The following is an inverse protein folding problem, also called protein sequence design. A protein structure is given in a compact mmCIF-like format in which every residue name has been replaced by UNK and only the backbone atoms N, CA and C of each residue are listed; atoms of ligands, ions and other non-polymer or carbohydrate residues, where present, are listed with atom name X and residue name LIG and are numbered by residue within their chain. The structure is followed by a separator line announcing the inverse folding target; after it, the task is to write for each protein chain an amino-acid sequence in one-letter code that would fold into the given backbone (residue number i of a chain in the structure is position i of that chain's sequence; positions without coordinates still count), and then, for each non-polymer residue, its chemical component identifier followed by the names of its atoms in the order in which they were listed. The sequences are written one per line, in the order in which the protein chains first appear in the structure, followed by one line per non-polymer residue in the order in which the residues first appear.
data_IF_028327851049
#
_entry.id   IF_028327851049
#
_cell.length_a   1.000
_cell.length_b   1.000
_cell.length_c   1.000
_cell.angle_alpha   90.00
_cell.angle_beta   90.00
_cell.angle_gamma   90.00
#
_symmetry.space_group_name_H-M   'P 1'
#
loop_
_entity.id
_entity.type
_entity.pdbx_description
1 polymer ?
#
# COMPACT_ATOMS: atom_id res chain seq x y z
N UNK A 1 -9.41 -9.69 -4.87
CA UNK A 1 -9.51 -8.74 -4.45
C UNK A 1 -9.34 -7.01 -4.82
N UNK A 2 -10.02 -6.32 -4.91
CA UNK A 2 -9.96 -4.87 -5.71
C UNK A 2 -8.95 -3.88 -5.10
N UNK A 3 -8.42 -3.20 -5.62
CA UNK A 3 -7.19 -2.35 -4.63
C UNK A 3 -7.20 -1.14 -5.42
N UNK A 4 -6.84 0.15 -5.17
CA UNK A 4 -6.02 1.19 -5.74
C UNK A 4 -4.88 1.37 -6.23
N UNK A 5 -4.14 0.54 -5.88
CA UNK A 5 -2.89 0.27 -6.16
C UNK A 5 -2.17 1.02 -7.69
N UNK A 6 -3.68 0.26 -8.79
CA UNK A 6 -3.23 0.75 -10.18
C UNK A 6 -3.18 2.36 -10.36
N UNK A 7 -4.23 2.65 -9.48
CA UNK A 7 -4.96 4.47 -9.94
C UNK A 7 -4.02 5.13 -9.02
N UNK A 8 -3.31 4.83 -7.92
CA UNK A 8 -2.08 5.56 -7.36
C UNK A 8 -0.89 5.85 -8.17
N UNK A 9 -0.52 4.51 -8.96
CA UNK A 9 0.66 4.66 -9.33
C UNK A 9 0.33 5.57 -10.76
N UNK A 10 -0.49 5.31 -11.25
CA UNK A 10 -1.03 6.41 -12.48
C UNK A 10 -1.16 7.92 -12.16
N UNK A 11 -1.70 8.28 -11.03
CA UNK A 11 -1.86 9.41 -10.67
C UNK A 11 -0.42 10.19 -10.15
N UNK A 12 0.70 9.03 -9.84
CA UNK A 12 1.86 9.82 -9.54
C UNK A 12 2.90 9.71 -10.41
N UNK A 13 2.08 9.55 -11.93
CA UNK A 13 3.18 9.31 -12.94
C UNK A 13 3.88 7.93 -13.21
N UNK A 14 3.92 7.08 -12.47
CA UNK A 14 4.75 5.85 -12.65
C UNK A 14 4.59 5.10 -12.84
N UNK A 15 5.39 4.24 -13.46
CA UNK A 15 5.73 2.85 -13.94
C UNK A 15 5.68 1.77 -13.12
N UNK A 16 4.79 0.58 -13.73
CA UNK A 16 4.68 -0.90 -13.27
C UNK A 16 6.40 -1.10 -12.73
N UNK A 17 7.40 -1.12 -13.39
CA UNK A 17 8.89 -0.92 -13.15
C UNK A 17 9.41 -0.26 -12.58
N UNK A 18 9.24 1.06 -12.01
CA UNK A 18 9.54 2.15 -11.11
C UNK A 18 8.83 1.31 -9.52
N UNK A 19 7.81 0.98 -9.29
CA UNK A 19 7.00 0.52 -8.24
C UNK A 19 7.45 -0.47 -7.84
N UNK A 20 8.08 -1.64 -8.69
CA UNK A 20 8.44 -3.05 -8.93
C UNK A 20 10.31 -2.75 -7.94
N UNK A 21 10.65 -1.89 -8.55
CA UNK A 21 12.23 -2.00 -8.00
C UNK A 21 11.95 -1.48 -6.74
N UNK A 22 11.23 -0.40 -6.62
CA UNK A 22 10.90 0.26 -4.84
C UNK A 22 10.56 -1.23 -3.85
N UNK A 23 9.76 -2.05 -4.33
CA UNK A 23 9.43 -2.78 -3.43
C UNK A 23 10.14 -3.99 -3.29
N UNK A 24 11.05 -4.02 -4.46
CA UNK A 24 12.43 -5.11 -4.87
C UNK A 24 11.57 -6.42 -4.99
N UNK A 25 10.65 -6.54 -5.66
CA UNK A 25 9.99 -7.34 -6.32
C UNK A 25 9.88 -7.75 -7.96
N UNK A 26 9.89 -8.36 -8.88
CA UNK A 26 9.62 -8.80 -10.17
C UNK A 26 8.52 -7.80 -10.90
N UNK A 27 8.86 -6.93 -11.95
CA UNK A 27 7.34 -6.40 -12.90
C UNK A 27 7.01 -7.01 -12.84
N UNK A 28 6.80 -8.59 -13.12
CA UNK A 28 5.65 -9.62 -13.53
C UNK A 28 4.66 -9.81 -11.93
N UNK A 29 5.68 -10.13 -10.87
CA UNK A 29 5.00 -10.15 -9.62
C UNK A 29 3.64 -9.08 -8.96
N UNK A 30 4.62 -7.85 -9.72
CA UNK A 30 3.73 -6.45 -9.17
C UNK A 30 2.73 -5.85 -10.14
N UNK A 31 2.83 -6.55 -11.29
CA UNK A 31 1.35 -6.57 -12.17
C UNK A 31 0.59 -7.39 -11.77
N UNK A 32 0.80 -8.83 -11.24
CA UNK A 32 -0.27 -9.38 -10.73
C UNK A 32 -1.26 -9.02 -9.68
N UNK A 33 -0.56 -7.97 -8.81
CA UNK A 33 -0.73 -7.60 -7.43
C UNK A 33 -1.68 -6.50 -8.00
N UNK A 34 -1.30 -5.66 -8.68
CA UNK A 34 -2.32 -4.84 -9.79
C UNK A 34 -3.58 -5.31 -10.02
N UNK A 35 -3.50 -6.46 -10.72
CA UNK A 35 -5.06 -7.05 -11.38
C UNK A 35 -5.50 -7.85 -10.31
N UNK A 36 -5.04 -8.36 -9.37
CA UNK A 36 -5.43 -9.17 -7.93
C UNK A 36 -5.21 -10.77 -8.57
N UNK A 37 -4.27 -10.57 -9.50
CA UNK A 37 -4.20 -12.15 -9.90
C UNK A 37 -3.58 -13.16 -8.98
N UNK A 38 -2.88 -11.85 -7.92
CA UNK A 38 -2.05 -12.68 -6.73
C UNK A 38 -2.42 -11.23 -5.51
N UNK A 39 -2.59 -12.04 -4.58
CA UNK A 39 -2.69 -11.31 -3.25
C UNK A 39 -1.30 -10.22 -3.13
N UNK A 40 -1.04 -9.11 -2.85
CA UNK A 40 0.12 -8.33 -2.26
C UNK A 40 0.24 -8.96 -1.05
N UNK A 41 1.66 -9.48 -0.71
CA UNK A 41 1.80 -9.60 0.87
C UNK A 41 1.77 -8.00 1.56
N UNK A 42 1.12 -8.22 2.71
CA UNK A 42 0.81 -6.90 4.01
C UNK A 42 2.12 -6.11 4.00
N UNK A 43 3.46 -6.71 4.03
CA UNK A 43 4.76 -5.71 4.55
C UNK A 43 4.49 -5.13 2.85
N UNK A 44 4.38 -5.10 2.00
CA UNK A 44 4.59 -4.28 0.56
C UNK A 44 3.84 -3.83 0.62
N UNK A 45 2.60 -3.93 1.01
CA UNK A 45 1.16 -3.19 0.99
C UNK A 45 1.38 -1.91 2.08
N UNK A 46 1.71 -2.38 3.16
CA UNK A 46 1.95 -1.19 4.09
C UNK A 46 3.30 -0.38 3.84
N UNK A 47 3.87 -0.82 2.89
CA UNK A 47 5.07 -0.31 2.18
C UNK A 47 4.83 1.07 1.33
N UNK A 48 3.66 0.60 0.92
CA UNK A 48 3.13 1.22 -0.51
C UNK A 48 2.26 2.17 0.10
N UNK A 49 1.21 2.16 1.64
CA UNK A 49 0.56 3.40 2.15
C UNK A 49 1.41 4.15 2.35
N UNK A 50 2.86 4.06 2.89
CA UNK A 50 3.75 4.94 3.37
C UNK A 50 4.25 5.65 2.10
N UNK A 51 4.37 4.83 1.39
CA UNK A 51 5.38 5.60 0.16
C UNK A 51 4.23 6.69 -0.55
N UNK A 52 2.94 6.32 -0.66
CA UNK A 52 2.08 7.20 -1.13
C UNK A 52 1.52 7.86 -0.36
N UNK A 53 1.92 7.88 1.22
CA UNK A 53 0.89 9.06 1.61
C UNK A 53 -0.05 8.54 2.48
N UNK A 54 -0.62 7.46 2.13
CA UNK A 54 -2.05 6.62 2.87
C UNK A 54 -1.97 5.97 3.76
N UNK A 55 -3.52 5.27 3.89
CA UNK A 55 -3.56 4.16 4.66
C UNK A 55 -3.36 2.93 4.15
N UNK A 56 -2.90 1.47 4.29
CA UNK A 56 -3.58 0.20 3.83
C UNK A 56 -5.19 0.24 3.76
N UNK A 57 -6.17 1.32 4.37
CA UNK A 57 -7.01 1.01 4.27
C UNK A 57 -7.68 1.58 2.91
N UNK A 58 -7.02 2.92 2.43
CA UNK A 58 -7.42 3.39 1.25
C UNK A 58 -7.02 2.44 0.34
N UNK A 59 -5.88 1.53 0.15
CA UNK A 59 -5.00 1.03 -1.12
C UNK A 59 -6.40 0.05 -1.05
N UNK A 60 -6.89 -0.41 -0.28
CA UNK A 60 -8.06 -1.42 -0.23
C UNK A 60 -9.51 -1.33 -0.45
N UNK A 61 -10.22 0.03 -0.33
CA UNK A 61 -11.43 0.62 -0.49
C UNK A 61 -12.11 -0.06 0.64
N UNK A 62 -11.14 0.11 1.47
CA UNK A 62 -11.26 0.12 3.20
C UNK A 62 -12.28 1.39 3.17
N UNK A 63 -11.80 2.52 2.92
CA UNK A 63 -12.18 3.54 3.18
C UNK A 63 -11.84 4.85 2.22
N UNK A 64 -12.63 5.79 2.32
CA UNK A 64 -12.37 6.53 0.79
C UNK A 64 -11.68 8.00 1.31
N UNK A 65 -11.11 7.83 2.34
CA UNK A 65 -10.06 8.89 3.12
C UNK A 65 -8.93 8.88 2.63
N UNK A 66 -8.21 9.65 1.96
CA UNK A 66 -7.16 9.52 1.61
C UNK A 66 -5.98 10.12 2.67
N UNK A 67 -6.24 10.79 3.40
CA UNK A 67 -5.42 11.31 4.75
C UNK A 67 -5.22 9.68 5.53
N UNK A 68 -3.86 9.48 6.05
CA UNK A 68 -3.31 8.49 6.39
C UNK A 68 -4.29 8.93 8.03
N UNK A 69 -3.95 7.81 8.87
CA UNK A 69 -4.46 7.45 10.03
C UNK A 69 -2.88 8.14 11.02
N UNK A 70 -3.31 9.18 12.06
CA UNK A 70 -2.02 9.84 12.90
C UNK A 70 -1.27 8.49 13.39
N UNK A 71 -0.14 8.57 13.36
CA UNK A 71 0.58 6.90 13.44
C UNK A 71 0.88 7.47 15.04
N UNK A 72 0.68 6.47 15.45
CA UNK A 72 0.27 6.30 16.84
C UNK A 72 2.15 6.52 17.64
N UNK A 73 2.25 7.55 18.53
CA UNK A 73 3.29 8.15 18.97
C UNK A 73 3.42 6.73 20.43
N UNK A 74 2.42 6.27 20.76
CA UNK A 74 2.58 5.24 22.18
C UNK A 74 3.81 4.46 21.90
N UNK A 75 4.37 4.72 23.22
CA UNK A 75 6.00 3.53 23.11
C UNK A 75 5.45 2.10 23.49
N UNK A 76 6.00 0.93 23.02
CA UNK A 76 5.77 -0.01 23.47
C UNK A 76 4.81 -0.22 24.74
N UNK A 77 5.17 0.31 25.69
CA UNK A 77 4.72 0.16 27.03
C UNK A 77 3.25 1.02 27.34
N UNK A 78 2.76 1.62 26.29
CA UNK A 78 1.49 2.15 26.16
C UNK A 78 0.89 1.43 25.19
N UNK A 79 1.11 0.71 24.42
CA UNK A 79 0.06 -0.12 23.78
C UNK A 79 -1.06 -0.82 24.48
N UNK A 80 -2.51 -0.49 24.04
CA UNK A 80 -3.37 -0.66 24.50
C UNK A 80 -4.01 -2.09 24.14
N UNK A 81 -3.53 -3.05 25.44
CA UNK A 81 -4.68 -4.33 25.01
C UNK A 81 -6.20 -4.34 25.23
N UNK A 82 -7.16 -4.54 24.76
CA UNK A 82 -8.39 -4.45 24.70
C UNK A 82 -8.33 -5.62 24.18
#
# INVERSE_FOLDING_TARGET
MKTRLRNLREDNDLTQKQVSNYLNVSQVAYSYYEISKREIPLDLLSKLADFYGTSTDYLLYRTDEFTPYTKSKLSKKEVIIV
#
